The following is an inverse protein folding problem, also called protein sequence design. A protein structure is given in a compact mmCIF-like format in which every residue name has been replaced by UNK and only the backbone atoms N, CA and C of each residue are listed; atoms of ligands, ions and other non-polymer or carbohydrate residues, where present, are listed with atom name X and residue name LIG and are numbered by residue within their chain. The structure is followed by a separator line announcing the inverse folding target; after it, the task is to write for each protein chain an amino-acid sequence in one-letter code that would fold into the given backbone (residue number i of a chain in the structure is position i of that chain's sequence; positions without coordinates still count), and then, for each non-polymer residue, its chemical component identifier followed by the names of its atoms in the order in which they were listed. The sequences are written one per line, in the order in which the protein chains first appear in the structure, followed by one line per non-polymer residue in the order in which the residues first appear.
data_IF_639777478084
#
_entry.id   IF_639777478084
#
_cell.length_a   1.000
_cell.length_b   1.000
_cell.length_c   1.000
_cell.angle_alpha   90.00
_cell.angle_beta   90.00
_cell.angle_gamma   90.00
#
_symmetry.space_group_name_H-M   'P 1'
#
loop_
_entity.id
_entity.type
_entity.pdbx_description
1 polymer ?
#
# COMPACT_ATOMS: atom_id res chain seq x y z
N UNK A 1 56.61 35.62 16.04
CA UNK A 1 55.82 36.88 16.71
C UNK A 1 54.51 36.40 16.58
N UNK A 2 54.13 35.60 17.93
CA UNK A 2 52.90 36.24 18.68
C UNK A 2 52.22 36.75 17.88
N UNK A 3 51.02 36.29 17.73
CA UNK A 3 49.80 37.00 19.29
C UNK A 3 48.73 35.42 19.32
N UNK A 4 48.39 35.43 20.47
CA UNK A 4 47.13 34.31 20.84
C UNK A 4 46.17 35.19 21.32
N UNK A 5 44.86 34.88 20.46
CA UNK A 5 43.71 35.14 21.08
C UNK A 5 42.25 34.14 21.46
N UNK A 6 42.72 33.93 22.66
CA UNK A 6 41.32 33.45 23.05
C UNK A 6 40.29 33.99 23.29
N UNK A 7 39.26 33.77 22.73
CA UNK A 7 38.06 33.90 23.37
C UNK A 7 37.11 32.97 23.52
N UNK A 8 37.04 33.03 25.09
CA UNK A 8 35.57 32.20 25.68
C UNK A 8 34.65 32.28 25.53
N UNK A 9 33.76 31.31 24.50
CA UNK A 9 32.19 31.31 24.21
C UNK A 9 31.87 31.05 25.49
N UNK A 10 31.75 31.13 26.57
CA UNK A 10 30.92 30.45 27.85
C UNK A 10 29.26 30.33 27.03
N UNK A 11 29.60 28.63 26.49
CA UNK A 11 28.36 28.23 26.40
C UNK A 11 27.42 27.86 27.49
N UNK A 12 26.68 28.64 28.00
CA UNK A 12 25.14 28.71 29.20
C UNK A 12 24.23 27.60 27.79
N UNK A 13 24.37 26.45 28.20
CA UNK A 13 23.95 25.18 28.12
C UNK A 13 22.54 25.48 28.51
N UNK A 14 21.54 25.90 27.76
CA UNK A 14 19.98 26.04 27.96
C UNK A 14 19.50 24.67 28.22
N UNK A 15 19.39 23.94 29.73
CA UNK A 15 18.71 22.85 29.68
C UNK A 15 17.30 23.67 29.79
N UNK A 16 16.98 23.16 28.18
CA UNK A 16 15.40 22.67 28.16
C UNK A 16 15.14 21.22 28.83
N UNK A 17 14.56 21.66 30.46
CA UNK A 17 13.70 20.31 30.64
C UNK A 17 12.66 20.05 29.84
N UNK A 18 12.78 19.08 29.18
CA UNK A 18 12.14 18.41 28.19
C UNK A 18 11.28 17.48 29.41
N UNK A 19 10.60 17.53 29.98
CA UNK A 19 9.44 16.39 30.52
C UNK A 19 9.16 15.59 29.40
N UNK A 20 10.09 14.70 29.31
CA UNK A 20 9.78 13.63 28.82
C UNK A 20 8.74 13.00 30.09
N UNK A 21 7.30 13.23 29.57
CA UNK A 21 6.65 12.51 30.04
C UNK A 21 7.00 11.08 29.79
N UNK A 22 7.46 10.25 31.22
CA UNK A 22 7.18 9.04 30.95
C UNK A 22 6.16 8.35 30.32
N UNK A 23 6.48 7.19 29.26
CA UNK A 23 5.67 7.07 28.98
C UNK A 23 4.51 5.48 30.39
N UNK A 24 3.24 6.52 30.27
CA UNK A 24 2.93 5.95 31.36
C UNK A 24 2.70 3.78 31.01
N UNK A 25 3.87 3.54 31.93
CA UNK A 25 4.33 2.15 31.62
C UNK A 25 2.62 1.71 31.28
N UNK A 26 2.43 0.80 30.42
CA UNK A 26 1.21 -0.33 30.17
C UNK A 26 1.24 -1.29 31.16
N UNK A 27 0.61 -1.03 32.08
CA UNK A 27 0.57 -2.07 33.06
C UNK A 27 0.42 -3.44 32.29
N UNK A 28 1.10 -4.15 33.10
CA UNK A 28 1.22 -5.81 32.24
C UNK A 28 -0.03 -6.65 33.21
N UNK A 29 -0.33 -7.36 32.40
CA UNK A 29 -1.73 -8.01 32.58
C UNK A 29 -1.39 -9.14 33.94
N UNK A 30 -2.59 -8.93 34.91
CA UNK A 30 -2.35 -9.43 36.22
C UNK A 30 -3.64 -10.26 36.35
N UNK A 31 -3.96 -11.27 37.37
CA UNK A 31 -5.29 -11.78 37.81
C UNK A 31 -5.27 -11.25 39.20
N UNK A 32 -6.14 -10.48 40.25
CA UNK A 32 -6.26 -9.97 41.57
C UNK A 32 -6.19 -10.81 42.32
N UNK A 33 -6.07 -10.66 43.18
CA UNK A 33 -5.73 -11.63 44.37
C UNK A 33 -4.53 -12.57 44.32
N UNK A 34 -4.01 -12.59 43.06
CA UNK A 34 -2.64 -13.86 43.23
C UNK A 34 -1.12 -12.92 43.31
N UNK A 35 -1.13 -12.63 44.89
CA UNK A 35 -0.13 -11.84 45.31
C UNK A 35 1.33 -12.85 45.39
N UNK A 36 0.91 -13.97 44.88
CA UNK A 36 2.82 -14.71 44.54
C UNK A 36 3.05 -14.93 43.37
N UNK A 37 1.70 -14.72 42.42
CA UNK A 37 2.30 -14.98 41.26
C UNK A 37 2.22 -16.61 40.86
N UNK A 38 1.51 -17.50 41.78
CA UNK A 38 1.50 -18.87 41.84
C UNK A 38 0.09 -18.84 40.32
N UNK A 39 -0.50 -18.39 39.86
CA UNK A 39 -1.59 -18.46 39.15
C UNK A 39 -2.85 -19.33 39.87
N UNK A 40 -3.17 -19.18 41.38
CA UNK A 40 -3.63 -19.99 42.05
C UNK A 40 -4.03 -18.85 43.02
N UNK A 41 -5.70 -18.09 42.77
CA UNK A 41 -5.97 -17.41 44.20
C UNK A 41 -6.29 -18.20 45.59
N UNK A 42 -5.61 -18.31 46.25
CA UNK A 42 -5.74 -19.10 47.02
C UNK A 42 -5.04 -18.36 49.02
N UNK A 43 -4.79 -18.98 49.90
CA UNK A 43 -4.48 -18.95 51.55
C UNK A 43 -3.10 -18.44 51.15
N UNK A 44 -2.54 -19.16 50.06
CA UNK A 44 -0.83 -18.68 50.05
C UNK A 44 -0.54 -17.53 49.88
N UNK A 45 -1.41 -16.53 49.15
CA UNK A 45 -1.54 -15.17 48.55
C UNK A 45 -1.91 -14.35 49.58
N UNK A 46 -2.59 -14.85 50.81
CA UNK A 46 -2.84 -13.42 51.78
C UNK A 46 -1.78 -13.59 52.75
N UNK A 47 -0.88 -14.79 53.07
CA UNK A 47 0.46 -15.02 53.46
C UNK A 47 1.25 -14.43 53.23
N UNK A 48 1.53 -14.14 51.69
CA UNK A 48 2.92 -13.72 50.90
C UNK A 48 2.54 -12.21 51.32
N UNK A 49 1.20 -11.52 51.30
CA UNK A 49 0.98 -10.52 50.99
C UNK A 49 1.57 -10.04 52.54
N UNK A 50 0.69 -11.05 53.49
CA UNK A 50 1.57 -10.42 54.87
C UNK A 50 3.18 -10.41 55.17
N UNK A 51 3.65 -11.45 54.32
CA UNK A 51 5.43 -11.77 54.62
C UNK A 51 5.41 -10.47 53.97
N UNK A 52 5.39 -9.38 52.95
CA UNK A 52 5.74 -8.66 52.29
C UNK A 52 5.86 -7.48 53.70
N UNK A 53 4.20 -7.09 53.88
CA UNK A 53 4.24 -5.80 54.85
C UNK A 53 4.60 -6.07 56.39
N UNK A 54 5.37 -7.65 56.80
CA UNK A 54 5.47 -7.71 57.73
C UNK A 54 7.00 -8.64 57.92
N UNK A 55 7.12 -9.32 57.37
CA UNK A 55 8.56 -10.17 57.13
C UNK A 55 9.58 -9.79 56.41
N UNK A 56 9.70 -8.66 55.89
CA UNK A 56 10.30 -8.06 54.72
C UNK A 56 11.09 -9.19 53.65
N UNK A 57 9.62 -9.83 52.89
CA UNK A 57 9.79 -10.79 51.78
C UNK A 57 10.55 -9.45 50.39
N UNK A 58 10.71 -8.51 50.63
CA UNK A 58 10.78 -7.67 49.60
C UNK A 58 9.50 -6.98 49.21
N UNK A 59 9.42 -6.02 47.81
CA UNK A 59 8.09 -5.47 47.07
C UNK A 59 7.52 -6.07 46.48
N UNK A 60 6.50 -6.26 46.41
CA UNK A 60 5.50 -6.95 45.39
C UNK A 60 5.86 -6.96 44.19
N UNK A 61 5.93 -8.28 43.53
CA UNK A 61 6.30 -8.47 42.19
C UNK A 61 5.47 -7.94 41.34
N UNK A 62 3.85 -7.87 41.49
CA UNK A 62 3.04 -7.24 41.37
C UNK A 62 2.07 -6.53 42.42
N UNK A 63 2.13 -5.29 42.93
CA UNK A 63 1.97 -4.70 43.93
C UNK A 63 0.33 -4.71 43.89
N UNK A 64 -0.52 -4.74 42.14
CA UNK A 64 -1.82 -4.56 42.01
C UNK A 64 -2.79 -6.41 42.72
N UNK A 65 -1.78 -7.02 41.76
CA UNK A 65 -2.48 -8.66 42.48
C UNK A 65 -2.65 -8.31 43.43
N UNK A 66 -1.50 -8.19 44.84
CA UNK A 66 -1.46 -8.03 46.38
C UNK A 66 -2.58 -6.70 46.59
N UNK A 67 -3.07 -6.21 45.85
CA UNK A 67 -3.89 -4.90 46.41
C UNK A 67 -5.36 -5.42 45.89
N UNK A 68 -5.91 -6.42 46.95
CA UNK A 68 -7.28 -7.46 47.02
C UNK A 68 -7.97 -6.54 47.30
N UNK A 69 -8.39 -5.29 47.26
CA UNK A 69 -9.98 -4.15 47.82
C UNK A 69 -9.60 -3.18 46.95
N UNK A 70 -8.86 -3.00 46.32
CA UNK A 70 -8.77 -2.05 45.02
C UNK A 70 -8.45 -1.05 45.22
N UNK A 71 -7.95 -0.58 46.45
CA UNK A 71 -8.19 0.84 47.45
C UNK A 71 -6.52 1.51 47.03
N UNK A 72 -6.53 1.20 46.09
CA UNK A 72 -4.35 2.01 45.54
C UNK A 72 -3.37 1.89 46.69
N UNK A 73 -3.56 1.14 47.70
CA UNK A 73 -2.43 0.87 48.75
C UNK A 73 -2.50 -0.74 49.30
N UNK A 74 -1.11 -1.14 49.00
CA UNK A 74 -0.67 -2.09 49.69
C UNK A 74 -0.63 -1.92 51.10
N UNK A 75 -1.37 -2.15 51.98
CA UNK A 75 -1.63 -2.48 53.60
C UNK A 75 -2.23 -3.96 53.89
N UNK A 76 -2.57 -3.80 55.33
CA UNK A 76 -3.68 -4.68 56.31
C UNK A 76 -4.51 -5.07 55.44
N UNK A 77 -5.43 -4.32 54.82
CA UNK A 77 -6.71 -4.13 54.28
C UNK A 77 -6.76 -5.40 53.26
N UNK A 78 -5.72 -5.58 52.54
CA UNK A 78 -5.52 -6.53 51.90
C UNK A 78 -5.76 -8.12 52.09
N UNK A 79 -4.93 -8.47 52.72
CA UNK A 79 -4.98 -9.39 53.06
C UNK A 79 -6.09 -10.24 54.02
N UNK A 80 -7.01 -9.38 54.71
CA UNK A 80 -8.24 -9.49 55.34
C UNK A 80 -9.26 -9.61 54.56
N UNK A 81 -9.19 -8.52 53.30
CA UNK A 81 -10.34 -8.25 51.93
C UNK A 81 -10.21 -9.67 50.99
N UNK A 82 -8.84 -10.82 51.06
CA UNK A 82 -8.61 -11.31 50.54
C UNK A 82 -9.07 -12.94 51.26
N UNK A 83 -8.76 -13.04 52.81
CA UNK A 83 -9.53 -13.97 53.28
C UNK A 83 -10.58 -14.01 53.60
N UNK A 84 -11.36 -13.04 53.59
CA UNK A 84 -12.66 -12.31 53.26
C UNK A 84 -13.58 -12.81 52.31
N UNK A 85 -12.65 -13.10 51.03
CA UNK A 85 -13.02 -13.32 49.61
C UNK A 85 -12.97 -15.35 49.86
N UNK A 86 -12.14 -15.61 50.27
CA UNK A 86 -11.71 -16.94 50.30
C UNK A 86 -12.71 -17.35 50.78
N UNK A 87 -12.68 -16.94 52.29
CA UNK A 87 -13.42 -18.10 53.83
C UNK A 87 -14.78 -17.14 54.09
N UNK A 88 -15.14 -16.15 53.82
CA UNK A 88 -16.56 -15.06 54.04
C UNK A 88 -16.99 -14.90 52.94
N UNK A 89 -17.67 -13.92 52.94
CA UNK A 89 -18.97 -13.52 51.95
C UNK A 89 -18.11 -12.24 51.12
N UNK A 90 -17.04 -11.99 50.76
CA UNK A 90 -16.30 -10.90 49.56
C UNK A 90 -16.43 -11.21 48.77
N UNK A 91 -16.85 -10.57 47.87
CA UNK A 91 -16.91 -10.21 46.27
C UNK A 91 -15.51 -9.87 45.97
N UNK A 92 -14.73 -10.90 45.21
CA UNK A 92 -13.66 -10.23 44.70
C UNK A 92 -13.94 -9.32 43.41
N UNK A 93 -13.10 -8.58 43.55
CA UNK A 93 -12.87 -7.38 42.42
C UNK A 93 -12.12 -7.68 41.21
N UNK A 94 -12.54 -6.98 40.51
CA UNK A 94 -11.86 -7.17 38.51
C UNK A 94 -10.68 -7.01 38.71
N UNK A 95 -9.56 -7.20 38.16
CA UNK A 95 -9.89 -8.41 36.97
C UNK A 95 -9.93 -9.92 37.94
N UNK A 96 -10.96 -11.00 37.84
CA UNK A 96 -10.61 -12.21 38.15
C UNK A 96 -10.14 -13.17 36.87
N UNK A 97 -10.39 -12.91 36.42
CA UNK A 97 -8.99 -13.63 35.08
C UNK A 97 -7.63 -12.34 34.32
N UNK A 98 -7.02 -13.38 33.93
CA UNK A 98 -5.78 -12.32 33.53
C UNK A 98 -6.36 -11.14 32.81
N UNK A 99 -6.23 -9.98 33.26
CA UNK A 99 -6.13 -8.29 32.67
C UNK A 99 -6.01 -7.49 32.87
N UNK A 100 -5.95 -6.48 32.47
CA UNK A 100 -6.12 -4.74 32.46
C UNK A 100 -6.28 -4.30 34.34
N UNK A 101 -6.03 -3.83 35.01
CA UNK A 101 -7.09 -3.30 36.02
C UNK A 101 -7.58 -1.49 35.29
N UNK A 102 -8.58 -2.48 35.88
CA UNK A 102 -10.43 -1.46 35.36
C UNK A 102 -10.45 -0.20 36.14
N UNK A 103 -9.14 0.04 37.40
CA UNK A 103 -9.24 1.25 38.25
C UNK A 103 -7.81 1.68 38.42
N UNK A 104 -7.16 2.14 37.27
CA UNK A 104 -5.70 2.35 37.25
C UNK A 104 -5.33 3.57 38.60
N UNK A 105 -4.44 3.09 39.31
CA UNK A 105 -3.84 4.06 40.35
C UNK A 105 -2.13 4.08 40.31
N UNK A 106 -1.07 4.27 41.49
CA UNK A 106 0.10 4.46 41.94
C UNK A 106 0.88 3.48 41.93
N UNK A 107 0.07 2.34 41.96
CA UNK A 107 0.72 0.83 41.84
C UNK A 107 -0.13 0.33 40.44
N UNK A 108 1.26 -0.73 40.29
CA UNK A 108 1.64 -0.82 38.35
C UNK A 108 2.25 -2.67 39.13
N UNK A 109 2.23 -3.51 37.92
CA UNK A 109 2.41 -4.72 37.88
C UNK A 109 4.08 -5.07 37.44
N UNK A 110 5.06 -4.67 37.58
CA UNK A 110 6.41 -4.44 36.57
C UNK A 110 6.50 -6.50 36.37
N UNK A 111 5.86 -7.16 37.25
CA UNK A 111 5.92 -8.58 36.55
C UNK A 111 4.69 -9.41 35.92
N UNK A 112 4.32 -9.49 34.65
CA UNK A 112 3.08 -10.32 34.27
C UNK A 112 2.79 -11.57 35.32
N UNK A 113 1.51 -11.52 35.54
CA UNK A 113 1.38 -12.68 36.47
C UNK A 113 1.60 -13.97 35.31
N UNK A 114 1.72 -15.12 36.38
CA UNK A 114 2.31 -16.57 35.70
C UNK A 114 1.50 -16.92 34.37
N UNK A 115 -0.04 -17.22 35.05
CA UNK A 115 -1.42 -17.15 34.18
C UNK A 115 -1.48 -16.01 32.76
N UNK A 116 -0.94 -14.70 33.28
CA UNK A 116 -1.04 -13.37 32.06
C UNK A 116 0.23 -13.17 31.34
N UNK A 117 1.34 -14.61 31.36
CA UNK A 117 1.91 -14.89 30.43
C UNK A 117 1.27 -15.59 29.14
N UNK A 118 0.75 -14.24 28.23
CA UNK A 118 -0.02 -14.35 26.84
C UNK A 118 0.82 -15.72 26.19
N UNK A 119 0.71 -16.95 26.34
CA UNK A 119 1.05 -17.84 25.48
C UNK A 119 1.17 -18.00 24.00
N UNK A 120 1.83 -16.95 23.29
CA UNK A 120 1.76 -17.21 21.86
C UNK A 120 1.14 -17.99 21.41
N UNK A 121 -0.15 -17.04 20.71
CA UNK A 121 -1.20 -17.92 20.28
C UNK A 121 -0.59 -19.27 19.16
N UNK A 122 -0.86 -20.05 19.62
CA UNK A 122 -0.14 -21.44 18.52
C UNK A 122 -0.33 -21.22 16.74
N UNK A 123 0.76 -20.95 16.08
CA UNK A 123 0.57 -20.79 14.81
C UNK A 123 -0.50 -21.20 13.63
N UNK A 124 -1.10 -20.18 13.44
CA UNK A 124 -2.58 -21.00 12.35
C UNK A 124 -3.78 -20.91 13.45
N UNK A 125 -3.61 -20.52 14.47
CA UNK A 125 -5.23 -20.01 15.22
C UNK A 125 -5.19 -18.81 14.38
N UNK A 126 -6.98 -18.45 14.48
CA UNK A 126 -7.77 -17.49 13.89
C UNK A 126 -8.02 -16.61 15.20
N UNK A 127 -6.92 -15.46 14.57
CA UNK A 127 -7.44 -14.33 15.16
C UNK A 127 -7.72 -13.21 14.66
N UNK A 128 -7.60 -11.96 14.94
CA UNK A 128 -7.77 -10.76 14.39
C UNK A 128 -6.84 -9.55 14.13
N UNK A 129 -6.03 -8.86 13.28
CA UNK A 129 -5.05 -8.34 13.14
C UNK A 129 -5.73 -6.41 13.29
N UNK A 130 -6.89 -6.25 13.57
CA UNK A 130 -7.67 -5.12 13.28
C UNK A 130 -7.53 -4.45 11.95
N UNK A 131 -6.92 -5.30 10.76
CA UNK A 131 -6.56 -4.24 9.80
C UNK A 131 -7.70 -4.99 8.13
N UNK A 132 -8.85 -3.76 8.23
CA UNK A 132 -9.87 -4.18 7.52
C UNK A 132 -9.80 -4.89 6.41
N UNK A 133 -8.58 -4.28 5.83
CA UNK A 133 -7.95 -4.84 4.54
C UNK A 133 -7.21 -6.14 4.67
N UNK A 134 -7.00 -6.63 5.75
CA UNK A 134 -6.67 -8.06 5.42
C UNK A 134 -7.71 -9.29 5.75
N UNK A 135 -8.22 -10.42 5.43
CA UNK A 135 -8.58 -11.50 5.46
C UNK A 135 -8.16 -12.88 5.97
N UNK A 136 -8.85 -13.76 6.76
CA UNK A 136 -8.10 -15.10 7.55
C UNK A 136 -7.32 -14.57 8.50
N UNK A 137 -7.13 -14.22 8.91
CA UNK A 137 -6.24 -13.85 10.11
C UNK A 137 -5.96 -14.80 10.93
N UNK A 138 -4.54 -14.97 10.84
CA UNK A 138 -3.78 -16.24 11.52
C UNK A 138 -2.66 -15.98 12.30
N UNK A 139 -2.42 -16.59 13.51
CA UNK A 139 -1.18 -16.14 14.32
C UNK A 139 0.14 -16.80 13.98
N UNK A 140 0.86 -16.33 14.21
CA UNK A 140 1.92 -16.45 13.91
C UNK A 140 2.95 -17.17 14.86
N UNK A 141 2.47 -17.76 15.94
CA UNK A 141 3.20 -18.23 17.11
C UNK A 141 4.18 -17.62 17.71
N UNK A 142 4.36 -16.46 17.51
CA UNK A 142 5.03 -15.68 18.36
C UNK A 142 4.09 -14.79 18.84
N UNK A 143 3.26 -14.51 18.99
CA UNK A 143 2.35 -13.36 19.27
C UNK A 143 1.30 -12.65 18.49
N UNK A 144 2.06 -12.40 17.28
CA UNK A 144 1.74 -11.34 16.21
C UNK A 144 0.57 -12.16 15.11
N UNK A 145 -0.66 -11.57 15.07
CA UNK A 145 -1.73 -11.51 14.70
C UNK A 145 -1.30 -11.48 12.82
N UNK A 146 -2.03 -11.92 11.52
CA UNK A 146 -1.37 -11.36 10.52
C UNK A 146 -2.16 -11.58 9.80
N UNK A 147 -3.13 -11.30 8.74
CA UNK A 147 -4.10 -11.46 7.51
C UNK A 147 -3.74 -10.90 5.81
N UNK A 148 -4.20 -12.34 5.45
CA UNK A 148 -3.77 -12.29 3.73
C UNK A 148 -4.25 -10.97 3.34
N UNK A 149 -3.79 -9.96 2.41
CA UNK A 149 -4.43 -8.69 2.04
C UNK A 149 -5.93 -9.25 1.33
N UNK A 150 -6.88 -7.77 0.96
CA UNK A 150 -7.66 -8.36 0.34
C UNK A 150 -7.21 -7.70 -0.96
N UNK A 151 -7.16 -8.49 -2.02
CA UNK A 151 -7.27 -8.17 -3.96
C UNK A 151 -7.97 -6.91 -4.37
N UNK A 152 -7.74 -6.32 -4.73
CA UNK A 152 -8.69 -4.93 -4.91
C UNK A 152 -8.68 -5.11 -6.44
N UNK A 153 -7.86 -6.06 -7.24
CA UNK A 153 -7.06 -5.98 -8.92
C UNK A 153 -8.52 -5.86 -9.49
N UNK A 154 -8.78 -4.78 -10.60
CA UNK A 154 -10.05 -5.11 -11.54
C UNK A 154 -9.69 -5.16 -12.95
N UNK A 155 -8.25 -5.45 -12.82
CA UNK A 155 -7.59 -5.48 -14.05
C UNK A 155 -7.46 -4.29 -14.89
N UNK A 156 -7.97 -3.15 -15.03
CA UNK A 156 -7.66 -2.60 -15.58
C UNK A 156 -6.05 -1.42 -15.23
N UNK A 157 -5.96 -1.35 -16.57
CA UNK A 157 -4.62 -0.96 -15.90
C UNK A 157 -4.05 0.47 -15.86
N UNK A 158 -5.36 1.15 -15.66
CA UNK A 158 -5.37 2.41 -15.79
C UNK A 158 -6.22 2.74 -14.46
N UNK A 159 -6.26 2.12 -13.21
CA UNK A 159 -6.96 2.75 -11.94
C UNK A 159 -5.45 1.98 -11.01
N UNK A 160 -5.94 2.58 -9.97
CA UNK A 160 -4.44 2.41 -9.10
C UNK A 160 -5.77 1.87 -7.93
N UNK A 161 -5.50 0.59 -7.44
CA UNK A 161 -6.69 -0.36 -6.74
C UNK A 161 -5.93 -0.76 -5.35
N UNK A 162 -6.54 0.08 -4.29
CA UNK A 162 -6.09 0.03 -2.88
C UNK A 162 -7.50 0.20 -2.43
N UNK A 163 -7.07 -1.19 -1.32
CA UNK A 163 -7.91 -1.09 -0.10
C UNK A 163 -7.70 0.30 0.63
N UNK A 164 -9.25 0.95 1.16
CA UNK A 164 -9.66 1.93 2.28
C UNK A 164 -10.57 1.35 2.88
N UNK A 165 -10.29 0.91 4.54
CA UNK A 165 -11.31 0.58 4.71
C UNK A 165 -11.80 -0.40 4.67
N UNK A 166 -11.28 -1.71 4.11
CA UNK A 166 -11.85 -2.87 3.55
C UNK A 166 -12.55 -2.62 2.69
N UNK A 167 -12.67 -1.49 2.02
CA UNK A 167 -13.16 -1.28 0.69
C UNK A 167 -12.10 -1.48 -0.40
N UNK A 168 -12.60 -2.06 -1.21
CA UNK A 168 -11.76 -1.36 -2.76
C UNK A 168 -12.07 -0.54 -3.26
N UNK A 169 -11.03 0.48 -3.73
CA UNK A 169 -10.87 1.51 -4.23
C UNK A 169 -10.30 1.44 -5.56
N UNK A 170 -11.20 1.48 -6.53
CA UNK A 170 -10.56 1.53 -7.70
C UNK A 170 -10.38 3.26 -8.37
N UNK A 171 -9.11 3.68 -8.09
CA UNK A 171 -8.78 5.11 -8.06
C UNK A 171 -8.47 5.38 -9.62
N UNK A 172 -9.11 6.17 -10.80
CA UNK A 172 -8.59 6.48 -12.21
C UNK A 172 -7.27 7.28 -12.23
N UNK A 173 -5.99 6.82 -13.03
CA UNK A 173 -5.16 7.04 -13.28
C UNK A 173 -5.36 8.55 -13.99
N UNK A 174 -4.88 9.79 -13.77
CA UNK A 174 -5.04 10.92 -14.95
C UNK A 174 -4.57 10.90 -15.73
N UNK A 175 -4.89 10.80 -17.22
CA UNK A 175 -4.63 10.98 -18.72
C UNK A 175 -3.67 9.32 -19.14
N UNK A 176 -4.31 8.12 -18.03
CA UNK A 176 -3.87 6.77 -18.38
C UNK A 176 -5.06 6.10 -19.04
N UNK A 177 -5.23 5.85 -20.29
CA UNK A 177 -5.96 5.39 -21.61
C UNK A 177 -5.53 6.30 -22.34
N UNK A 178 -5.24 7.65 -22.47
CA UNK A 178 -5.36 8.54 -23.09
C UNK A 178 -4.30 8.21 -24.36
N UNK A 179 -4.35 7.62 -25.33
CA UNK A 179 -2.86 7.74 -26.46
C UNK A 179 -2.67 8.66 -26.91
N UNK A 180 -1.27 9.44 -26.82
CA UNK A 180 -0.55 10.68 -27.38
C UNK A 180 0.01 10.16 -29.08
N UNK A 181 0.19 11.01 -30.13
CA UNK A 181 0.91 10.70 -30.85
C UNK A 181 2.16 11.13 -30.46
N UNK A 182 2.64 11.99 -30.14
CA UNK A 182 4.09 12.52 -29.82
C UNK A 182 4.45 11.48 -28.54
N UNK A 183 4.17 11.30 -27.87
CA UNK A 183 4.41 10.20 -26.43
C UNK A 183 4.53 9.12 -26.79
N UNK A 184 3.03 8.12 -27.51
CA UNK A 184 2.94 6.50 -27.72
C UNK A 184 3.00 6.16 -29.12
N UNK A 185 2.56 6.54 -29.80
CA UNK A 185 2.23 6.55 -31.11
C UNK A 185 3.70 6.61 -32.38
N UNK A 186 4.52 7.95 -32.10
CA UNK A 186 5.12 8.74 -32.76
C UNK A 186 6.70 7.47 -32.43
N UNK A 187 7.43 7.34 -31.75
CA UNK A 187 8.61 6.24 -30.56
C UNK A 187 7.87 5.20 -30.89
N UNK A 188 6.94 4.54 -30.83
CA UNK A 188 6.53 3.26 -30.88
C UNK A 188 6.20 2.25 -32.38
N UNK A 189 5.99 3.45 -33.24
CA UNK A 189 5.66 3.08 -34.25
C UNK A 189 5.97 3.70 -35.57
N UNK A 190 5.54 4.76 -35.58
CA UNK A 190 6.50 5.53 -36.61
C UNK A 190 7.73 5.77 -36.46
N UNK A 191 8.59 6.22 -36.03
CA UNK A 191 10.21 6.07 -35.86
C UNK A 191 10.66 4.71 -35.92
N UNK A 192 10.17 4.05 -35.36
CA UNK A 192 10.93 2.77 -35.12
C UNK A 192 10.69 1.83 -36.56
N UNK A 193 9.11 1.91 -37.02
CA UNK A 193 9.02 1.10 -37.84
C UNK A 193 8.75 1.41 -39.73
N UNK A 194 8.46 3.04 -39.68
CA UNK A 194 8.24 3.98 -40.58
C UNK A 194 9.56 4.53 -41.79
N UNK A 195 9.57 5.40 -40.34
CA UNK A 195 11.06 6.39 -41.14
C UNK A 195 11.93 5.57 -41.30
N UNK A 196 12.13 4.37 -41.49
CA UNK A 196 13.49 4.04 -42.38
C UNK A 196 13.12 3.91 -43.84
N UNK A 197 12.06 3.85 -44.28
CA UNK A 197 11.52 3.83 -45.61
C UNK A 197 11.01 4.87 -45.87
N UNK A 198 10.11 5.95 -44.90
CA UNK A 198 9.62 7.37 -45.44
C UNK A 198 9.88 8.36 -44.51
N UNK A 199 11.52 8.95 -44.33
CA UNK A 199 12.00 9.35 -44.01
C UNK A 199 13.41 10.05 -44.91
N UNK A 200 14.01 10.98 -45.41
CA UNK A 200 14.96 11.42 -45.63
C UNK A 200 16.05 10.55 -45.51
N UNK A 201 16.79 9.90 -46.40
CA UNK A 201 16.87 10.40 -47.92
C UNK A 201 15.78 9.31 -48.86
N UNK A 202 15.01 8.51 -48.38
CA UNK A 202 14.50 7.54 -49.12
C UNK A 202 12.69 8.18 -49.45
N UNK A 203 12.25 8.44 -48.41
CA UNK A 203 10.42 9.13 -48.56
C UNK A 203 10.08 8.86 -49.72
N UNK A 204 10.12 7.25 -49.78
CA UNK A 204 8.97 6.64 -50.44
C UNK A 204 7.95 6.76 -50.27
N UNK A 205 7.11 6.99 -51.65
CA UNK A 205 6.01 7.47 -51.88
C UNK A 205 5.31 8.94 -51.57
N UNK A 206 6.83 9.66 -51.58
CA UNK A 206 6.81 11.03 -51.25
C UNK A 206 6.09 11.32 -49.97
N UNK A 207 6.41 10.41 -49.15
CA UNK A 207 6.24 10.90 -47.55
C UNK A 207 7.31 10.84 -46.88
N UNK A 208 7.02 11.61 -45.99
CA UNK A 208 8.28 12.14 -44.71
C UNK A 208 7.50 12.01 -43.34
N UNK A 209 7.75 11.16 -42.88
CA UNK A 209 7.24 10.88 -41.17
C UNK A 209 8.17 10.65 -40.21
N UNK A 210 9.66 11.81 -40.64
CA UNK A 210 10.90 12.18 -39.37
C UNK A 210 9.79 13.39 -38.86
N UNK A 211 10.39 13.33 -37.37
CA UNK A 211 10.07 14.66 -37.11
C UNK A 211 11.21 15.56 -37.07
N UNK A 212 12.72 14.79 -37.80
CA UNK A 212 13.71 15.76 -38.00
C UNK A 212 13.53 16.93 -39.24
N UNK A 213 13.19 18.26 -39.06
CA UNK A 213 12.89 18.38 -40.35
C UNK A 213 11.58 19.13 -41.09
N UNK A 214 10.97 18.22 -40.41
CA UNK A 214 9.61 18.26 -40.71
C UNK A 214 8.38 17.89 -39.59
N UNK A 215 6.92 18.05 -39.73
CA UNK A 215 6.08 17.64 -39.00
C UNK A 215 5.16 16.20 -39.15
N UNK A 216 5.84 15.05 -38.55
CA UNK A 216 4.91 13.99 -38.72
C UNK A 216 3.75 13.83 -38.58
N UNK A 217 3.27 14.42 -37.56
CA UNK A 217 2.09 14.59 -37.07
C UNK A 217 0.52 15.46 -38.00
N UNK A 218 1.47 16.13 -38.20
CA UNK A 218 0.85 17.67 -39.54
C UNK A 218 0.74 17.03 -40.94
N UNK A 219 1.66 16.08 -41.37
CA UNK A 219 2.18 14.86 -41.98
C UNK A 219 0.51 13.81 -42.22
N UNK A 220 0.60 13.42 -41.33
CA UNK A 220 -0.71 12.25 -41.50
C UNK A 220 -2.22 13.06 -40.96
N UNK A 221 -2.19 13.93 -40.30
CA UNK A 221 -3.52 14.07 -39.37
C UNK A 221 -4.99 14.98 -40.51
N UNK A 222 -5.50 14.66 -40.99
CA UNK A 222 -6.26 15.41 -41.76
C UNK A 222 -5.86 15.73 -43.10
N UNK A 223 -5.01 15.41 -43.25
CA UNK A 223 -4.08 15.04 -44.49
C UNK A 223 -4.60 13.84 -45.49
N UNK A 224 -4.78 14.09 -47.52
CA UNK A 224 -5.76 13.52 -47.99
C UNK A 224 -4.27 12.53 -48.52
N UNK A 225 -4.84 11.04 -48.43
CA UNK A 225 -3.86 10.24 -49.29
C UNK A 225 -3.31 10.61 -50.45
N UNK A 226 -1.92 10.22 -50.88
CA UNK A 226 -1.32 10.79 -52.40
C UNK A 226 -2.24 9.13 -52.83
N UNK A 227 -1.78 7.39 -52.44
CA UNK A 227 -2.46 6.81 -52.82
C UNK A 227 -4.22 6.81 -53.08
N UNK A 228 -4.51 7.34 -52.79
CA UNK A 228 -6.20 7.41 -53.16
C UNK A 228 -6.92 8.69 -51.93
N UNK A 229 -6.73 9.78 -52.53
CA UNK A 229 -7.17 11.49 -52.39
C UNK A 229 -8.37 11.01 -51.86
N UNK A 230 -9.67 10.36 -51.99
CA UNK A 230 -10.63 10.40 -51.40
C UNK A 230 -10.85 10.09 -49.89
N UNK A 231 -9.66 9.49 -49.19
CA UNK A 231 -9.70 8.86 -48.03
C UNK A 231 -8.03 9.99 -47.35
N UNK A 232 -8.09 9.86 -46.18
CA UNK A 232 -6.95 11.13 -44.99
C UNK A 232 -6.26 9.69 -44.94
N UNK A 233 -5.19 10.33 -44.58
CA UNK A 233 -3.83 9.52 -43.74
C UNK A 233 -4.59 8.55 -42.81
N UNK A 234 -4.82 9.88 -41.57
CA UNK A 234 -5.51 9.52 -40.44
C UNK A 234 -6.87 10.52 -40.45
N UNK A 235 -7.97 9.77 -40.39
CA UNK A 235 -9.22 10.50 -39.68
C UNK A 235 -9.57 10.63 -38.46
N UNK A 236 -9.88 11.59 -37.79
CA UNK A 236 -9.83 11.27 -35.81
C UNK A 236 -11.08 10.72 -35.53
N UNK A 237 -11.08 9.80 -34.34
CA UNK A 237 -12.01 8.87 -34.27
C UNK A 237 -12.64 8.05 -35.28
N UNK A 238 -11.81 7.77 -36.21
CA UNK A 238 -12.27 6.48 -37.30
C UNK A 238 -11.34 5.98 -38.00
N UNK A 239 -10.60 4.98 -37.06
CA UNK A 239 -9.21 3.84 -38.00
C UNK A 239 -10.19 3.24 -39.45
N UNK A 240 -11.55 3.13 -39.25
CA UNK A 240 -11.79 2.16 -40.24
C UNK A 240 -12.11 3.13 -41.31
N UNK A 241 -11.75 4.69 -41.17
CA UNK A 241 -11.60 5.88 -42.67
C UNK A 241 -10.63 6.03 -42.28
N UNK A 242 -9.51 5.87 -42.03
CA UNK A 242 -8.21 6.20 -42.05
C UNK A 242 -6.79 5.22 -42.81
N UNK A 243 -6.68 5.90 -44.09
CA UNK A 243 -6.18 5.36 -44.71
C UNK A 243 -4.26 4.49 -44.14
N UNK A 244 -3.91 4.76 -43.03
CA UNK A 244 -2.59 4.62 -42.66
C UNK A 244 -2.83 3.36 -41.89
N UNK A 245 -3.88 2.95 -41.11
CA UNK A 245 -4.71 2.28 -40.49
C UNK A 245 -4.72 1.12 -41.09
N UNK A 246 -5.67 0.79 -42.62
CA UNK A 246 -6.34 0.10 -43.40
C UNK A 246 -4.88 -0.17 -44.26
N UNK A 247 -3.71 0.39 -44.68
CA UNK A 247 -2.43 -0.23 -44.95
C UNK A 247 -1.28 -0.99 -44.14
N UNK A 248 -1.62 -0.88 -42.78
CA UNK A 248 -0.52 -1.43 -41.35
C UNK A 248 -1.70 -3.13 -41.60
N UNK A 249 -2.84 -3.09 -41.07
CA UNK A 249 -4.26 -4.05 -41.04
C UNK A 249 -3.66 -4.92 -42.37
N UNK A 250 -3.70 -4.17 -43.51
CA UNK A 250 -3.75 -5.03 -44.92
C UNK A 250 -5.62 -5.21 -45.59
N UNK A 251 -6.31 -4.03 -44.70
CA UNK A 251 -7.42 -3.65 -45.59
C UNK A 251 -7.93 -2.85 -46.69
N UNK A 252 -6.83 -2.26 -47.24
CA UNK A 252 -6.20 -0.94 -47.96
C UNK A 252 -6.99 -1.18 -49.55
N UNK A 253 -7.00 -2.27 -49.92
CA UNK A 253 -6.79 -3.03 -51.29
C UNK A 253 -8.29 -3.13 -51.12
N UNK A 254 -9.04 -3.09 -50.68
CA UNK A 254 -10.58 -3.62 -50.49
C UNK A 254 -11.57 -2.26 -50.25
N UNK A 255 -10.72 -1.31 -49.64
CA UNK A 255 -11.40 0.09 -48.92
C UNK A 255 -10.97 1.01 -50.63
N UNK A 256 -9.87 0.60 -51.35
CA UNK A 256 -9.69 1.52 -52.37
C UNK A 256 -10.75 1.37 -53.67
N UNK A 257 -11.00 0.17 -53.51
CA UNK A 257 -11.91 -0.26 -55.09
C UNK A 257 -13.17 0.38 -54.05
N UNK A 258 -13.53 0.26 -53.19
CA UNK A 258 -14.80 1.43 -52.41
C UNK A 258 -15.09 2.50 -52.72
N UNK A 259 -13.65 3.21 -52.06
CA UNK A 259 -13.64 4.76 -52.51
C UNK A 259 -13.60 5.28 -54.21
N UNK A 260 -13.52 4.12 -54.69
CA UNK A 260 -12.94 4.07 -56.81
C UNK A 260 -11.63 4.73 -56.65
N UNK A 261 -11.01 4.15 -56.15
CA UNK A 261 -9.74 4.49 -56.05
C UNK A 261 -8.84 3.79 -56.75
N UNK A 262 -7.72 3.81 -57.75
CA UNK A 262 -6.99 2.61 -57.93
C UNK A 262 -5.98 1.60 -57.07
N UNK A 263 -6.72 0.22 -57.20
CA UNK A 263 -6.08 -0.91 -56.64
C UNK A 263 -4.73 -1.25 -57.15
N UNK A 264 -4.51 -0.50 -58.03
CA UNK A 264 -2.69 -1.11 -58.52
C UNK A 264 -2.10 -0.07 -57.87
N UNK A 265 -2.81 1.38 -57.52
CA UNK A 265 -2.14 2.63 -56.95
C UNK A 265 -1.84 1.90 -55.28
N UNK A 266 -2.69 1.22 -54.88
CA UNK A 266 -2.75 1.24 -53.38
C UNK A 266 -1.75 0.41 -52.94
N UNK A 267 -1.20 -0.10 -53.92
CA UNK A 267 0.52 -1.21 -53.97
C UNK A 267 0.00 -2.38 -52.55
N UNK A 268 1.22 -2.75 -51.78
CA UNK A 268 1.08 -4.01 -50.51
C UNK A 268 0.94 -3.35 -49.26
N UNK A 269 0.83 -4.07 -48.31
CA UNK A 269 0.24 -3.48 -46.82
C UNK A 269 1.62 -3.37 -46.34
N UNK A 270 1.35 -2.06 -45.73
CA UNK A 270 2.95 -2.07 -45.06
C UNK A 270 3.05 -2.28 -43.82
N UNK A 271 4.11 -2.54 -42.80
CA UNK A 271 5.44 -2.42 -43.93
C UNK A 271 5.81 -3.36 -45.00
N UNK A 272 6.42 -2.94 -45.81
CA UNK A 272 6.40 -4.05 -46.90
C UNK A 272 7.98 -4.81 -46.88
N UNK A 273 7.49 -6.27 -47.36
CA UNK A 273 8.82 -6.95 -47.85
C UNK A 273 9.58 -7.55 -46.22
N UNK A 274 10.63 -7.46 -45.89
CA UNK A 274 11.55 -8.36 -44.64
C UNK A 274 11.10 -7.35 -43.85
N UNK A 275 10.50 -6.12 -43.39
CA UNK A 275 10.01 -5.33 -43.00
C UNK A 275 8.12 -5.44 -41.52
N UNK A 276 8.77 -6.90 -42.92
CA UNK A 276 6.59 -7.23 -42.11
C UNK A 276 7.12 -7.40 -40.97
N UNK A 277 6.45 -7.76 -39.75
CA UNK A 277 4.96 -6.39 -39.79
C UNK A 277 5.00 -5.89 -38.90
N UNK A 278 4.48 -4.84 -38.48
CA UNK A 278 4.11 -4.37 -37.29
C UNK A 278 3.52 -5.44 -36.22
N UNK A 279 3.53 -5.51 -34.81
CA UNK A 279 3.01 -6.39 -33.95
C UNK A 279 1.58 -6.00 -33.72
N UNK A 280 0.37 -7.42 -33.39
CA UNK A 280 -0.64 -6.75 -33.18
C UNK A 280 -1.05 -5.39 -32.20
N UNK A 281 0.07 -5.38 -31.04
CA UNK A 281 0.08 -4.88 -30.16
C UNK A 281 0.31 -3.31 -30.57
N UNK A 282 1.40 -3.26 -31.69
CA UNK A 282 1.16 -1.84 -32.68
C UNK A 282 0.19 -1.32 -33.35
N UNK A 283 -0.71 -2.46 -34.03
CA UNK A 283 -1.45 -1.93 -34.93
C UNK A 283 -2.74 -1.95 -33.61
N UNK A 284 -2.78 -2.17 -32.58
CA UNK A 284 -4.01 -2.04 -31.94
C UNK A 284 -3.66 -0.49 -31.42
N UNK A 285 -2.45 -0.06 -30.72
CA UNK A 285 -2.06 1.28 -30.24
C UNK A 285 -2.30 2.79 -31.36
N UNK A 286 -2.05 1.84 -32.58
CA UNK A 286 -2.27 2.89 -33.53
C UNK A 286 -4.34 3.49 -33.73
N UNK A 287 -4.47 1.74 -33.81
CA UNK A 287 -6.10 1.36 -34.01
C UNK A 287 -6.82 2.97 -32.66
N UNK A 288 -6.48 2.62 -31.41
CA UNK A 288 -6.82 3.46 -30.73
C UNK A 288 -6.62 4.44 -30.22
N UNK A 289 -5.50 5.07 -30.83
CA UNK A 289 -4.78 6.63 -30.89
C UNK A 289 -6.01 6.85 -32.07
N UNK A 290 -6.20 6.66 -32.92
CA UNK A 290 -7.04 7.35 -34.25
C UNK A 290 -8.39 7.44 -33.38
N UNK A 291 -8.60 6.13 -32.97
CA UNK A 291 -10.44 6.37 -32.49
C UNK A 291 -11.08 7.21 -31.26
N UNK A 292 -9.54 7.09 -30.39
CA UNK A 292 -9.25 8.53 -29.41
C UNK A 292 -9.73 9.76 -29.90
N UNK A 293 -9.53 10.12 -31.36
CA UNK A 293 -9.32 11.30 -31.68
C UNK A 293 -8.21 12.12 -32.34
N UNK A 294 -7.20 11.16 -32.36
CA UNK A 294 -6.06 11.08 -32.86
C UNK A 294 -5.56 12.52 -32.17
N UNK A 295 -4.80 12.18 -31.06
CA UNK A 295 -3.97 13.33 -30.34
C UNK A 295 -3.02 13.77 -30.22
N UNK A 296 -2.16 14.80 -30.47
CA UNK A 296 -1.01 15.19 -30.86
C UNK A 296 -0.17 14.63 -29.99
#
# INVERSE_FOLDING_TARGET
MKFFCTKSVTLLALLSFVLIASPISAQEDFTRNDCNLDSLVNIADAVSALAILFSGSGPAACPDACDSNDDGSLDIADPVALLTILFGSGVPLEPLLCGQDPTPDGLDCPQTSTDCQSTPCPAGTPCDDGDPCTTNDVCDGAGGCFGVPINCDDSDPCTDDVCNAGICENIPIAGCGTISYSQDVYPLVIESDCTVCHAPPSNFGNLNLSNVGNDSYGTLVNQPSAECSALDFVTPGDSSASWLFRKIEGTHVAAAQAAGCSTAAAGAQMPIGGFCCLTADQIQLVKDWIDQGAEP
#
